data_IF_131044711866
#
_entry.id   IF_131044711866
#
_cell.length_a   1.000
_cell.length_b   1.000
_cell.length_c   1.000
_cell.angle_alpha   90.00
_cell.angle_beta   90.00
_cell.angle_gamma   90.00
#
_symmetry.space_group_name_H-M   'P 1'
#
loop_
_entity.id
_entity.type
_entity.pdbx_description
1 polymer ?
#
# COMPACT_ATOMS: atom_id res chain seq x y z
N UNK A 1 -41.76 -46.82 -22.17
CA UNK A 1 -43.54 -47.21 -21.93
C UNK A 1 -44.03 -45.66 -21.51
N UNK A 2 -43.97 -44.43 -22.64
CA UNK A 2 -44.74 -44.45 -23.53
C UNK A 2 -46.02 -45.41 -23.03
N UNK A 3 -47.54 -44.20 -22.67
CA UNK A 3 -48.65 -44.13 -23.45
C UNK A 3 -49.41 -42.63 -22.97
N UNK A 4 -49.40 -41.32 -23.37
CA UNK A 4 -50.07 -41.77 -25.17
C UNK A 4 -51.80 -41.70 -24.66
N UNK A 5 -52.37 -40.72 -24.77
CA UNK A 5 -53.54 -40.57 -25.52
C UNK A 5 -55.03 -40.13 -25.58
N UNK A 6 -54.99 -38.27 -25.66
CA UNK A 6 -56.22 -38.03 -26.42
C UNK A 6 -57.52 -38.23 -26.47
N UNK A 7 -58.39 -36.92 -26.30
CA UNK A 7 -59.72 -36.97 -26.51
C UNK A 7 -60.14 -35.89 -25.99
N UNK A 8 -60.86 -34.30 -27.40
CA UNK A 8 -61.97 -34.70 -28.02
C UNK A 8 -62.93 -33.92 -27.04
N UNK A 9 -63.72 -33.54 -27.29
CA UNK A 9 -64.46 -33.17 -28.40
C UNK A 9 -65.42 -31.73 -28.24
N UNK A 10 -66.07 -30.73 -29.00
CA UNK A 10 -67.24 -30.18 -29.16
C UNK A 10 -67.61 -29.05 -28.06
N UNK A 11 -68.06 -28.02 -28.05
CA UNK A 11 -69.19 -27.70 -29.41
C UNK A 11 -69.80 -26.29 -28.58
N UNK A 12 -70.59 -25.94 -29.82
CA UNK A 12 -71.82 -25.20 -29.34
C UNK A 12 -71.74 -23.38 -29.07
N UNK A 13 -71.90 -22.58 -30.39
CA UNK A 13 -72.54 -22.16 -30.85
C UNK A 13 -73.55 -21.04 -30.25
N UNK A 14 -73.75 -19.89 -30.54
CA UNK A 14 -75.33 -19.42 -30.27
C UNK A 14 -74.99 -17.98 -29.73
N UNK A 15 -75.15 -16.89 -30.14
CA UNK A 15 -76.04 -16.31 -31.56
C UNK A 15 -76.29 -14.31 -31.29
N UNK A 16 -77.37 -14.74 -32.34
CA UNK A 16 -77.60 -12.99 -32.81
C UNK A 16 -77.30 -11.52 -32.67
N UNK A 17 -76.95 -10.84 -33.27
CA UNK A 17 -76.75 -9.04 -33.65
C UNK A 17 -78.76 -8.84 -34.06
N UNK A 18 -79.25 -7.94 -34.20
CA UNK A 18 -78.40 -6.41 -33.90
C UNK A 18 -79.45 -5.75 -33.83
N UNK A 19 -79.49 -4.11 -33.57
CA UNK A 19 -80.01 -3.10 -34.79
C UNK A 19 -80.55 -2.07 -33.59
N UNK A 20 -79.53 -0.42 -33.72
CA UNK A 20 -79.78 0.86 -34.25
C UNK A 20 -80.40 1.43 -32.82
N UNK A 21 -79.24 2.46 -31.96
CA UNK A 21 -79.63 4.18 -32.74
C UNK A 21 -78.64 4.63 -32.00
N UNK A 22 -77.56 5.43 -32.78
CA UNK A 22 -77.49 6.97 -33.35
C UNK A 22 -77.71 8.23 -32.55
N UNK A 23 -77.09 9.09 -33.15
CA UNK A 23 -76.16 9.48 -32.92
C UNK A 23 -75.60 10.54 -32.31
N UNK A 24 -74.25 11.72 -32.28
CA UNK A 24 -73.98 12.91 -31.84
C UNK A 24 -72.41 13.35 -31.52
N UNK A 25 -71.69 13.86 -32.34
CA UNK A 25 -71.00 15.03 -31.69
C UNK A 25 -69.55 14.70 -31.35
N UNK A 26 -69.05 15.73 -32.50
CA UNK A 26 -67.14 16.21 -31.58
C UNK A 26 -66.50 15.25 -32.47
N UNK A 27 -65.87 15.51 -33.68
CA UNK A 27 -64.70 15.89 -33.93
C UNK A 27 -63.72 16.63 -32.90
N UNK A 28 -62.97 15.87 -32.18
CA UNK A 28 -61.69 16.38 -31.32
C UNK A 28 -60.22 15.55 -31.72
N UNK A 29 -59.90 16.20 -32.51
CA UNK A 29 -58.10 16.07 -32.35
C UNK A 29 -57.67 14.69 -31.93
N UNK A 30 -56.76 14.50 -32.84
CA UNK A 30 -55.88 13.20 -32.58
C UNK A 30 -54.31 14.24 -32.59
N UNK A 31 -54.19 13.94 -31.26
CA UNK A 31 -52.75 14.40 -31.21
C UNK A 31 -52.48 14.71 -29.22
N UNK A 32 -51.89 13.40 -28.83
CA UNK A 32 -50.87 14.17 -28.14
C UNK A 32 -50.69 12.60 -26.75
N UNK A 33 -50.10 11.72 -26.82
CA UNK A 33 -49.31 10.95 -25.91
C UNK A 33 -47.89 10.74 -25.74
N UNK A 34 -47.39 11.22 -26.39
CA UNK A 34 -45.93 11.29 -26.99
C UNK A 34 -44.92 12.28 -26.13
N UNK A 35 -45.67 13.46 -25.68
CA UNK A 35 -44.90 14.32 -24.69
C UNK A 35 -44.42 14.20 -23.42
N UNK A 36 -44.94 12.84 -23.02
CA UNK A 36 -45.19 13.00 -21.18
C UNK A 36 -44.12 11.93 -21.03
N UNK A 37 -43.88 10.97 -21.96
CA UNK A 37 -43.28 9.49 -21.71
C UNK A 37 -41.45 10.42 -21.81
N UNK A 38 -41.57 11.14 -22.89
CA UNK A 38 -40.24 11.89 -22.79
C UNK A 38 -39.55 13.00 -21.69
N UNK A 39 -40.29 13.33 -21.04
CA UNK A 39 -40.10 13.81 -19.84
C UNK A 39 -39.58 12.96 -18.62
N UNK A 40 -40.26 11.85 -18.43
CA UNK A 40 -39.76 11.01 -17.53
C UNK A 40 -38.59 10.35 -18.01
N UNK A 41 -38.35 10.18 -19.23
CA UNK A 41 -36.98 9.70 -19.61
C UNK A 41 -35.81 10.51 -19.40
N UNK A 42 -36.24 11.95 -20.54
CA UNK A 42 -34.94 12.73 -19.80
C UNK A 42 -34.61 12.88 -18.08
N UNK A 43 -35.69 13.08 -17.46
CA UNK A 43 -35.57 13.29 -15.64
C UNK A 43 -35.18 11.91 -15.02
N UNK A 44 -35.27 11.00 -15.61
CA UNK A 44 -34.12 9.46 -15.70
C UNK A 44 -32.90 9.43 -15.61
N UNK A 45 -32.36 9.88 -17.22
CA UNK A 45 -31.20 10.13 -17.57
C UNK A 45 -30.19 11.32 -16.93
N UNK A 46 -31.39 12.50 -16.73
CA UNK A 46 -30.07 13.51 -16.00
C UNK A 46 -30.24 13.19 -14.23
N UNK A 47 -30.81 12.40 -13.70
CA UNK A 47 -31.04 12.11 -12.43
C UNK A 47 -29.50 10.33 -12.21
N UNK A 48 -29.31 9.61 -12.89
CA UNK A 48 -28.17 8.92 -13.46
C UNK A 48 -27.30 9.16 -13.86
N UNK A 49 -27.32 10.32 -14.90
CA UNK A 49 -25.68 11.55 -14.89
C UNK A 49 -25.60 11.81 -13.39
N UNK A 50 -26.08 12.37 -13.20
CA UNK A 50 -25.77 12.87 -11.24
C UNK A 50 -25.60 11.91 -10.39
N UNK A 51 -25.67 10.75 -10.34
CA UNK A 51 -25.31 9.82 -10.10
C UNK A 51 -23.61 9.13 -10.09
N UNK A 52 -23.01 8.96 -11.03
CA UNK A 52 -22.03 8.46 -12.14
C UNK A 52 -21.06 9.57 -12.03
N UNK A 53 -21.26 11.27 -11.72
CA UNK A 53 -20.53 11.98 -11.23
C UNK A 53 -19.97 12.21 -9.82
N UNK A 54 -21.67 12.02 -9.08
CA UNK A 54 -20.27 11.76 -7.40
C UNK A 54 -19.44 10.58 -7.13
N UNK A 55 -19.19 9.22 -8.05
CA UNK A 55 -17.91 8.90 -7.57
C UNK A 55 -17.01 9.47 -8.21
N UNK A 56 -16.84 9.77 -9.19
CA UNK A 56 -15.64 11.36 -9.64
C UNK A 56 -15.45 12.68 -8.97
N UNK A 57 -16.10 12.46 -7.67
CA UNK A 57 -15.76 13.85 -7.08
C UNK A 57 -14.92 13.56 -5.66
N UNK A 58 -14.43 12.33 -5.52
CA UNK A 58 -13.90 12.51 -4.35
C UNK A 58 -12.20 12.77 -4.40
N UNK A 59 -12.35 13.82 -3.68
CA UNK A 59 -11.14 14.49 -3.77
C UNK A 59 -9.80 13.79 -3.22
N UNK A 60 -8.97 13.83 -3.58
CA UNK A 60 -7.69 12.91 -3.58
C UNK A 60 -7.62 12.96 -2.26
N UNK A 61 -6.92 12.24 -1.39
CA UNK A 61 -6.60 12.29 0.30
C UNK A 61 -5.33 13.71 0.00
N UNK A 62 -5.97 14.63 0.89
CA UNK A 62 -4.93 15.65 1.60
C UNK A 62 -3.10 14.92 1.38
N UNK A 63 -2.88 15.92 0.73
CA UNK A 63 -1.01 15.86 0.73
C UNK A 63 -0.75 16.46 2.01
N UNK A 64 -0.68 15.93 3.36
CA UNK A 64 -0.36 17.08 4.73
C UNK A 64 1.32 16.87 4.49
N UNK A 65 1.61 18.02 3.71
CA UNK A 65 2.92 18.51 3.44
C UNK A 65 4.00 19.32 4.66
N UNK A 66 3.62 18.19 6.16
CA UNK A 66 4.30 18.22 7.22
C UNK A 66 5.19 18.07 6.76
N UNK A 67 6.34 19.29 7.50
CA UNK A 67 8.06 19.23 7.24
C UNK A 67 8.80 17.67 7.52
N UNK A 68 8.99 17.12 6.86
CA UNK A 68 9.97 15.89 6.82
C UNK A 68 11.38 15.99 8.28
N UNK A 69 11.32 16.11 9.18
CA UNK A 69 12.66 15.94 9.98
C UNK A 69 13.48 15.06 9.15
N UNK A 70 14.38 15.80 8.55
CA UNK A 70 15.59 15.12 7.48
C UNK A 70 16.81 15.47 8.73
N UNK A 71 16.61 15.19 10.12
CA UNK A 71 17.69 15.89 10.77
C UNK A 71 17.95 14.19 11.10
N UNK A 72 20.10 14.10 11.45
CA UNK A 72 20.56 12.50 11.71
C UNK A 72 20.66 12.71 13.04
N UNK A 73 19.47 12.57 13.61
CA UNK A 73 19.09 12.26 15.06
C UNK A 73 19.91 11.13 15.90
N UNK A 74 20.59 10.98 16.59
CA UNK A 74 20.92 9.49 17.27
C UNK A 74 19.73 8.92 18.08
N UNK A 75 19.85 7.29 17.86
CA UNK A 75 19.54 6.63 18.45
C UNK A 75 19.77 5.23 18.45
N UNK A 76 19.70 4.43 19.52
CA UNK A 76 19.54 3.09 19.65
C UNK A 76 18.51 1.75 19.23
N UNK A 77 18.63 1.01 19.20
CA UNK A 77 17.66 0.19 18.39
C UNK A 77 17.66 -0.83 18.43
N UNK A 78 16.96 -2.41 19.14
CA UNK A 78 16.76 -3.33 18.71
C UNK A 78 15.85 -4.11 18.63
N UNK A 79 16.18 -5.29 17.80
CA UNK A 79 15.19 -6.40 17.26
C UNK A 79 15.82 -7.32 16.35
N UNK A 80 14.64 -8.06 15.51
CA UNK A 80 14.60 -9.15 14.87
C UNK A 80 14.42 -8.11 13.16
N UNK A 81 15.42 -9.27 12.56
CA UNK A 81 15.24 -8.68 11.24
C UNK A 81 15.51 -10.27 10.33
N UNK A 82 14.63 -10.13 8.86
CA UNK A 82 14.39 -11.53 8.30
C UNK A 82 15.08 -10.97 6.96
N UNK A 83 15.89 -11.43 5.99
CA UNK A 83 16.34 -10.38 4.55
C UNK A 83 15.97 -11.87 3.94
N UNK A 84 15.24 -11.80 2.75
CA UNK A 84 15.18 -13.23 1.73
C UNK A 84 15.65 -12.31 0.58
N UNK A 85 16.43 -13.40 -0.17
CA UNK A 85 17.02 -12.77 -1.91
C UNK A 85 16.74 -14.49 -2.52
N UNK A 86 16.11 -14.17 -3.71
CA UNK A 86 16.06 -15.60 -4.76
C UNK A 86 15.80 -16.82 -4.16
N UNK A 87 14.99 -17.54 -3.20
CA UNK A 87 14.46 -18.59 -2.69
C UNK A 87 15.35 -18.21 -1.27
N UNK A 88 16.58 -17.67 -0.95
CA UNK A 88 17.40 -17.73 0.31
C UNK A 88 17.11 -16.84 1.50
N UNK A 89 16.95 -17.07 2.41
CA UNK A 89 16.24 -16.49 3.57
C UNK A 89 17.38 -16.02 5.09
N UNK A 90 17.79 -14.85 5.74
CA UNK A 90 18.82 -14.75 6.92
C UNK A 90 17.92 -14.79 7.57
N UNK A 91 17.19 -15.13 9.10
CA UNK A 91 16.99 -14.84 10.28
C UNK A 91 18.29 -14.06 11.40
N UNK A 92 17.93 -12.78 11.86
CA UNK A 92 18.73 -12.46 12.87
C UNK A 92 18.47 -11.58 13.92
N UNK A 93 18.57 -11.57 15.02
CA UNK A 93 18.37 -10.53 15.76
C UNK A 93 19.37 -9.05 15.42
N UNK A 94 18.99 -8.19 15.85
CA UNK A 94 20.04 -6.83 15.32
C UNK A 94 19.91 -5.74 16.59
N UNK A 95 21.35 -5.32 16.76
CA UNK A 95 21.58 -3.84 18.01
C UNK A 95 22.36 -3.14 16.97
N UNK A 96 21.70 -2.01 16.88
CA UNK A 96 22.03 -0.60 16.48
C UNK A 96 22.04 0.74 17.60
N UNK A 97 23.30 1.31 17.07
CA UNK A 97 24.14 1.79 17.86
C UNK A 97 23.95 3.39 16.58
N UNK A 98 23.63 4.28 16.62
CA UNK A 98 23.41 4.90 15.58
C UNK A 98 23.77 6.66 16.22
N UNK A 99 25.41 7.68 15.61
CA UNK A 99 25.35 8.81 15.92
C UNK A 99 24.93 9.66 14.53
N UNK A 100 25.44 10.86 14.24
CA UNK A 100 26.00 11.46 13.57
C UNK A 100 26.81 10.90 12.79
N UNK A 101 26.97 10.44 11.76
CA UNK A 101 28.11 10.12 10.82
C UNK A 101 29.02 8.86 11.17
N UNK A 102 28.08 8.23 12.22
CA UNK A 102 28.72 6.67 13.04
C UNK A 102 27.47 5.90 13.27
N UNK A 103 28.14 4.96 12.52
CA UNK A 103 26.78 3.87 12.76
C UNK A 103 27.56 2.04 13.54
N UNK A 104 27.14 1.79 14.53
CA UNK A 104 27.35 0.39 15.08
C UNK A 104 26.55 -0.74 15.19
N UNK A 105 26.51 -2.01 13.92
CA UNK A 105 25.24 -2.39 14.07
C UNK A 105 26.12 -3.86 14.16
N UNK A 106 25.24 -4.33 15.53
CA UNK A 106 25.80 -6.01 15.96
C UNK A 106 24.90 -7.11 15.03
N UNK A 107 24.96 -7.98 14.37
CA UNK A 107 23.36 -9.20 13.82
C UNK A 107 24.48 -10.30 15.02
N UNK A 108 23.12 -11.21 15.23
CA UNK A 108 23.20 -12.35 15.92
C UNK A 108 22.27 -13.37 15.40
N UNK A 109 22.23 -14.52 15.63
CA UNK A 109 21.75 -15.60 15.09
C UNK A 109 20.52 -15.43 16.14
N UNK A 110 19.39 -16.29 15.80
CA UNK A 110 17.99 -16.10 16.83
C UNK A 110 18.99 -17.21 18.49
N UNK A 111 19.50 -18.18 18.42
CA UNK A 111 20.75 -18.84 19.33
C UNK A 111 21.60 -18.24 19.92
N UNK A 112 21.75 -17.03 19.61
CA UNK A 112 22.64 -15.88 20.40
C UNK A 112 24.53 -15.57 19.89
N UNK A 113 24.46 -16.38 18.76
CA UNK A 113 25.76 -16.44 18.14
C UNK A 113 26.11 -15.29 17.07
N UNK A 114 27.01 -14.72 17.55
CA UNK A 114 27.57 -13.38 16.63
C UNK A 114 27.11 -14.04 15.03
N UNK A 115 27.13 -13.13 14.12
CA UNK A 115 26.71 -13.37 12.95
C UNK A 115 28.35 -11.93 11.96
N UNK A 116 27.73 -11.02 12.42
CA UNK A 116 28.43 -9.97 11.58
C UNK A 116 28.83 -8.71 12.85
N UNK A 117 29.55 -7.97 12.90
CA UNK A 117 29.31 -6.47 13.50
C UNK A 117 29.43 -5.74 12.36
N UNK A 118 29.11 -4.69 11.82
CA UNK A 118 29.09 -3.84 11.18
C UNK A 118 29.32 -2.41 11.77
N UNK A 119 30.43 -1.53 11.84
CA UNK A 119 30.66 -0.42 11.50
C UNK A 119 31.23 0.37 10.57
N UNK A 120 30.72 1.91 11.20
CA UNK A 120 31.37 2.68 9.72
C UNK A 120 31.71 4.31 10.91
N UNK A 121 32.31 4.54 10.25
CA UNK A 121 32.20 6.17 10.85
C UNK A 121 33.09 7.17 9.30
N UNK A 122 33.30 8.63 9.69
CA UNK A 122 34.05 9.10 8.55
C UNK A 122 35.25 8.71 7.56
N UNK A 123 35.58 7.82 8.38
CA UNK A 123 36.98 7.39 7.68
C UNK A 123 37.12 6.23 6.69
N UNK A 124 35.84 5.42 6.61
CA UNK A 124 35.22 4.06 6.15
C UNK A 124 34.36 3.33 6.65
N UNK A 125 34.44 2.24 6.51
CA UNK A 125 33.47 1.33 6.81
C UNK A 125 34.55 -0.58 6.82
N UNK A 126 33.73 -1.02 8.65
CA UNK A 126 34.38 -2.16 8.77
C UNK A 126 33.03 -3.41 8.93
N UNK A 127 33.41 -4.19 8.35
CA UNK A 127 32.96 -5.54 8.82
C UNK A 127 33.71 -6.75 9.73
N UNK A 128 33.39 -6.98 10.87
CA UNK A 128 34.01 -8.62 11.15
C UNK A 128 33.15 -9.36 11.37
N UNK A 129 33.32 -10.65 10.66
CA UNK A 129 32.29 -11.95 10.56
C UNK A 129 32.59 -12.86 11.53
N UNK A 130 31.91 -13.83 12.36
CA UNK A 130 31.93 -14.95 13.17
C UNK A 130 33.27 -15.54 13.27
N UNK A 131 34.07 -15.69 12.00
CA UNK A 131 34.91 -16.97 11.73
C UNK A 131 36.02 -15.49 12.01
N UNK A 132 36.41 -14.08 12.77
CA UNK A 132 37.57 -13.40 12.80
C UNK A 132 38.02 -12.49 11.49
N UNK A 133 37.11 -12.88 10.40
CA UNK A 133 37.63 -11.98 9.21
C UNK A 133 36.71 -10.51 9.40
N UNK A 134 37.77 -9.80 8.98
CA UNK A 134 37.64 -8.40 8.77
C UNK A 134 37.57 -7.72 7.32
N UNK A 135 36.72 -7.03 6.43
CA UNK A 135 36.35 -6.58 5.79
C UNK A 135 36.41 -5.23 5.98
N UNK A 136 37.36 -4.17 5.02
CA UNK A 136 37.47 -2.76 4.81
C UNK A 136 37.22 -2.64 3.60
N UNK A 137 36.29 -0.77 3.69
CA UNK A 137 36.16 0.22 2.22
C UNK A 137 36.16 0.97 2.82
N UNK A 138 36.40 1.95 2.06
CA UNK A 138 36.43 3.57 2.08
C UNK A 138 34.86 3.83 1.87
N UNK A 139 34.00 2.69 1.19
CA UNK A 139 32.39 3.66 1.43
C UNK A 139 31.58 2.07 2.17
N UNK A 140 30.55 2.22 2.68
CA UNK A 140 29.79 1.17 3.63
C UNK A 140 28.91 0.52 2.20
N UNK A 141 28.39 1.37 1.39
CA UNK A 141 27.70 0.86 0.22
C UNK A 141 28.80 -0.38 -0.28
N UNK A 142 30.06 0.13 -0.83
CA UNK A 142 30.78 -1.22 -1.26
C UNK A 142 30.83 -2.35 -0.76
N UNK A 143 30.81 -1.89 0.58
CA UNK A 143 30.98 -3.19 1.69
C UNK A 143 29.91 -4.01 1.57
N UNK A 144 29.12 -3.24 2.12
CA UNK A 144 27.81 -3.48 1.69
C UNK A 144 27.36 -4.34 1.03
N UNK A 145 27.85 -3.93 -0.40
CA UNK A 145 27.27 -4.98 -1.44
C UNK A 145 28.13 -6.05 -1.83
N UNK A 146 29.79 -5.92 -1.48
CA UNK A 146 30.21 -7.52 -1.43
C UNK A 146 29.71 -8.34 -0.04
N UNK A 147 29.41 -7.74 1.05
CA UNK A 147 28.61 -8.62 1.86
C UNK A 147 27.69 -9.61 1.35
N UNK A 148 26.69 -8.13 1.30
CA UNK A 148 24.91 -9.00 0.79
C UNK A 148 24.92 -9.21 -0.62
N UNK A 149 25.80 -8.79 -1.45
CA UNK A 149 25.92 -9.04 -3.03
C UNK A 149 24.42 -8.47 -3.74
N UNK A 150 24.20 -7.32 -2.86
CA UNK A 150 23.14 -6.04 -3.41
C UNK A 150 23.52 -4.60 -2.77
N UNK A 151 23.01 -3.29 -3.57
CA UNK A 151 23.29 -2.34 -3.57
C UNK A 151 22.33 -1.56 -2.47
N UNK A 152 22.72 -2.23 -1.34
CA UNK A 152 22.07 -1.34 -0.08
C UNK A 152 22.81 -0.52 0.60
N UNK A 153 21.59 0.60 0.34
CA UNK A 153 22.29 2.14 0.69
C UNK A 153 22.37 2.40 1.76
N UNK A 154 23.39 1.82 2.49
CA UNK A 154 23.70 1.72 4.28
C UNK A 154 23.72 3.25 4.55
N UNK A 155 23.58 4.09 4.12
CA UNK A 155 23.71 5.67 4.08
C UNK A 155 22.48 6.20 4.72
N UNK A 156 21.03 5.67 3.95
CA UNK A 156 19.98 5.68 4.14
C UNK A 156 19.22 4.86 5.68
N UNK A 157 20.17 3.86 5.73
CA UNK A 157 19.10 2.60 6.47
C UNK A 157 18.76 3.72 8.03
N UNK A 158 19.98 4.29 8.44
CA UNK A 158 19.69 5.57 10.03
C UNK A 158 18.08 5.82 9.78
N UNK A 159 17.87 6.60 8.29
CA UNK A 159 16.44 7.57 7.99
C UNK A 159 15.66 6.77 8.14
N UNK A 160 15.69 5.66 7.58
CA UNK A 160 14.99 4.68 6.79
C UNK A 160 14.15 4.12 8.40
N UNK A 161 14.97 3.68 8.67
CA UNK A 161 14.72 3.08 10.28
C UNK A 161 13.77 3.45 10.98
N UNK A 162 14.26 5.12 10.78
CA UNK A 162 13.32 6.18 12.01
C UNK A 162 11.60 6.79 11.13
N UNK A 163 11.60 6.16 9.70
CA UNK A 163 10.54 6.40 9.29
C UNK A 163 10.89 7.87 8.55
N UNK A 164 12.32 8.31 7.76
CA UNK A 164 12.50 9.24 7.67
C UNK A 164 13.29 9.18 6.07
N UNK A 165 13.15 10.03 5.14
CA UNK A 165 13.67 9.92 4.01
C UNK A 165 14.96 10.64 4.13
N UNK A 166 15.94 9.79 3.88
CA UNK A 166 17.55 10.64 3.48
C UNK A 166 17.55 11.74 2.76
N UNK A 167 18.30 12.92 3.25
CA UNK A 167 18.10 14.71 2.36
C UNK A 167 18.60 14.36 0.84
N UNK A 168 19.22 13.90 0.86
CA UNK A 168 20.70 13.43 -0.46
C UNK A 168 19.84 12.90 -1.56
N UNK A 169 18.51 12.20 -1.56
CA UNK A 169 18.14 11.70 -2.65
C UNK A 169 16.39 12.30 -2.55
N UNK A 170 15.61 12.29 -3.73
CA UNK A 170 14.34 12.39 -4.12
C UNK A 170 13.69 11.35 -3.41
N UNK A 171 12.36 11.24 -2.75
CA UNK A 171 11.60 10.87 -2.24
C UNK A 171 9.97 10.77 -2.42
N UNK A 172 9.17 10.03 -2.48
CA UNK A 172 8.30 9.73 -2.16
C UNK A 172 7.31 9.37 -0.71
N UNK A 173 6.21 10.03 0.00
CA UNK A 173 6.00 9.44 1.35
C UNK A 173 4.15 9.53 1.17
N UNK A 174 3.67 8.43 2.08
CA UNK A 174 2.62 8.31 2.17
C UNK A 174 1.87 8.28 3.52
N UNK A 175 1.11 9.02 3.97
CA UNK A 175 1.10 9.39 5.85
C UNK A 175 -0.25 9.16 6.31
N UNK A 176 -0.12 8.14 7.09
CA UNK A 176 -1.47 8.53 8.02
C UNK A 176 -2.34 9.12 8.57
N UNK A 177 -3.25 9.83 8.60
CA UNK A 177 -4.16 10.48 9.26
C UNK A 177 -3.75 11.16 11.10
N UNK A 178 -2.75 10.69 11.37
CA UNK A 178 -1.97 11.39 12.47
C UNK A 178 -0.86 11.91 11.97
N UNK A 179 -0.28 11.94 10.65
CA UNK A 179 0.88 12.60 9.82
C UNK A 179 2.16 11.50 10.22
N UNK A 180 1.81 10.17 10.19
CA UNK A 180 2.97 9.37 10.04
C UNK A 180 3.33 8.88 8.83
N UNK A 181 4.89 8.44 8.37
CA UNK A 181 4.46 7.95 6.94
C UNK A 181 4.36 6.29 7.35
N UNK A 182 3.63 6.04 6.39
CA UNK A 182 3.15 4.44 5.87
C UNK A 182 3.79 3.74 4.81
N UNK A 183 4.29 4.73 4.16
CA UNK A 183 5.34 4.21 3.16
C UNK A 183 5.92 5.17 2.86
N UNK A 184 7.49 4.92 2.05
CA UNK A 184 8.45 5.51 2.23
C UNK A 184 8.74 5.01 0.53
N UNK A 185 8.80 5.65 -0.44
CA UNK A 185 9.98 5.35 -1.44
C UNK A 185 10.72 5.96 -1.80
N UNK A 186 12.34 5.52 -2.12
CA UNK A 186 13.17 6.19 -2.01
C UNK A 186 14.71 5.68 -2.69
N UNK A 187 15.70 5.80 -3.68
CA UNK A 187 16.54 5.10 -4.31
C UNK A 187 16.25 3.96 -4.55
N UNK A 188 14.56 3.32 -5.16
CA UNK A 188 14.33 1.98 -5.87
C UNK A 188 13.40 1.30 -4.22
N UNK A 189 14.31 1.51 -3.25
CA UNK A 189 13.43 0.66 -2.31
C UNK A 189 12.10 1.06 -1.95
N UNK A 190 11.04 0.13 -1.14
CA UNK A 190 9.66 0.86 -1.27
C UNK A 190 9.82 -0.05 0.35
N UNK A 191 9.35 1.08 1.34
CA UNK A 191 9.07 0.62 2.73
C UNK A 191 7.94 1.24 3.28
N UNK A 192 7.64 -0.26 3.65
CA UNK A 192 5.75 0.08 4.66
C UNK A 192 6.34 -0.03 6.05
N UNK A 193 5.23 0.95 6.82
CA UNK A 193 5.78 0.93 8.11
C UNK A 193 4.36 0.27 9.43
N UNK A 194 4.66 0.03 9.94
CA UNK A 194 3.18 -0.24 10.94
C UNK A 194 3.82 0.19 12.77
N UNK A 195 3.27 0.87 13.41
CA UNK A 195 3.31 1.57 14.31
C UNK A 195 2.11 0.47 15.28
N UNK A 196 2.62 1.09 16.81
CA UNK A 196 1.85 0.49 18.02
C UNK A 196 1.05 1.58 18.73
N UNK A 197 0.08 1.32 18.58
CA UNK A 197 -1.18 2.41 18.98
C UNK A 197 -0.80 3.66 18.28
N UNK A 198 -0.37 4.67 18.98
CA UNK A 198 -0.16 6.19 19.52
C UNK A 198 1.40 6.48 18.97
N UNK A 199 2.28 5.34 19.11
CA UNK A 199 3.50 5.30 19.06
C UNK A 199 4.59 6.20 17.84
N UNK A 200 5.14 7.06 17.96
CA UNK A 200 5.67 8.08 16.69
C UNK A 200 6.52 7.20 16.41
N UNK A 201 7.38 5.80 17.21
CA UNK A 201 8.28 5.60 16.12
C UNK A 201 7.74 4.09 15.84
N UNK A 202 8.08 3.53 14.47
CA UNK A 202 7.95 2.55 13.86
C UNK A 202 8.12 1.26 14.52
N UNK A 203 7.17 0.05 14.86
CA UNK A 203 7.61 -1.01 15.53
C UNK A 203 8.21 -2.12 14.24
N UNK A 204 7.99 -2.17 13.29
CA UNK A 204 8.02 -2.79 11.78
C UNK A 204 8.09 -1.74 10.71
N UNK A 205 9.22 -2.36 9.95
CA UNK A 205 9.53 -2.08 8.79
C UNK A 205 9.77 -3.17 7.84
N UNK A 206 8.90 -3.16 6.79
CA UNK A 206 9.17 -4.10 5.60
C UNK A 206 9.73 -2.79 4.35
N UNK A 207 10.81 -3.69 3.94
CA UNK A 207 12.02 -2.79 2.70
C UNK A 207 11.51 -4.06 1.76
N UNK A 208 11.41 -3.85 0.36
CA UNK A 208 11.21 -4.25 -0.65
C UNK A 208 12.32 -3.66 -1.95
N UNK A 209 13.01 -4.30 -2.52
CA UNK A 209 14.18 -4.04 -3.24
C UNK A 209 14.21 -5.40 -4.54
N UNK A 210 13.91 -5.01 -5.94
CA UNK A 210 14.05 -6.10 -6.79
C UNK A 210 14.93 -7.27 -6.24
N UNK A 211 14.16 -8.92 -5.85
CA UNK A 211 14.34 -9.67 -5.57
C UNK A 211 14.51 -10.36 -4.06
N UNK A 212 14.69 -8.69 -3.18
CA UNK A 212 15.03 -9.14 -1.85
C UNK A 212 13.94 -8.06 -1.24
N UNK A 213 13.80 -9.18 -0.16
CA UNK A 213 12.62 -8.60 0.85
C UNK A 213 13.02 -8.45 2.74
N UNK A 214 13.21 -7.09 3.15
CA UNK A 214 13.73 -6.97 4.41
C UNK A 214 12.82 -6.91 4.94
N UNK A 215 12.29 -7.51 6.76
CA UNK A 215 11.49 -7.36 7.50
C UNK A 215 12.02 -7.46 8.71
N UNK A 216 11.76 -5.82 9.22
CA UNK A 216 12.30 -6.13 10.31
C UNK A 216 11.49 -5.49 11.63
N UNK A 217 11.79 -6.23 12.72
CA UNK A 217 10.90 -5.75 13.91
C UNK A 217 11.55 -5.05 15.08
N UNK A 218 11.25 -4.28 15.57
CA UNK A 218 11.62 -3.28 16.90
C UNK A 218 11.32 -3.55 17.68
N UNK A 219 12.34 -4.26 18.31
CA UNK A 219 11.63 -4.57 20.04
C UNK A 219 11.90 -3.55 21.15
N UNK A 220 12.99 -2.71 20.92
CA UNK A 220 13.14 -1.85 21.77
C UNK A 220 14.27 -0.56 20.88
N UNK A 221 13.78 1.00 21.45
CA UNK A 221 13.99 2.37 20.67
C UNK A 221 14.62 3.06 22.18
N UNK A 222 15.79 3.40 22.15
CA UNK A 222 16.39 4.39 23.00
C UNK A 222 16.83 5.93 22.13
N UNK A 223 17.01 6.76 22.85
CA UNK A 223 17.57 8.19 22.18
C UNK A 223 15.85 9.09 21.91
N UNK A 224 15.84 10.41 21.18
CA UNK A 224 15.28 11.20 21.39
C UNK A 224 14.30 10.66 20.26
N UNK A 225 13.30 10.68 19.94
CA UNK A 225 11.99 10.43 19.31
C UNK A 225 12.33 11.92 17.98
N UNK A 226 12.23 11.69 17.31
CA UNK A 226 12.12 12.34 15.71
C UNK A 226 10.79 13.34 16.04
#
# INVERSE_FOLDING_TARGET
MEQGRAGSREGSLGGAAPVLARPSGAARDRQAPVAIALRHARRFVVACALALAACASLPPPAVVDAPVDTADAAFDASGRLSAKRGGEGVAAHFRWEHRPGHDAIGLATPMGATLARLTRDPGGASIVFSDGRVEHAADAQSLAARALGAPLPVENLAWWLRATPHPRSGYAIERDAAGRVLVLRQDGWALVYAYAGDAARPQRVLANYPDIDVRIVIDAWAGPAP
#
